data_IF_220406775120
#
_entry.id   IF_220406775120
#
_cell.length_a   1.000
_cell.length_b   1.000
_cell.length_c   1.000
_cell.angle_alpha   90.00
_cell.angle_beta   90.00
_cell.angle_gamma   90.00
#
_symmetry.space_group_name_H-M   'P 1'
#
loop_
_entity.id
_entity.type
_entity.pdbx_description
1 polymer ?
#
# COMPACT_ATOMS: atom_id res chain seq x y z
N UNK A 1 -15.37 6.01 -13.62
CA UNK A 1 -13.69 5.36 -13.95
C UNK A 1 -13.57 4.27 -12.71
N UNK A 2 -12.98 3.37 -13.53
CA UNK A 2 -12.40 2.23 -12.19
C UNK A 2 -11.08 3.12 -11.62
N UNK A 3 -11.42 3.22 -10.01
CA UNK A 3 -10.36 4.15 -9.60
C UNK A 3 -9.27 2.43 -9.28
N UNK A 4 -8.98 2.64 -10.29
CA UNK A 4 -7.46 1.08 -9.95
C UNK A 4 -6.12 1.88 -8.76
N UNK A 5 -6.46 1.20 -8.17
CA UNK A 5 -5.75 1.64 -6.59
C UNK A 5 -4.01 1.64 -7.12
N UNK A 6 -3.02 2.42 -6.93
CA UNK A 6 -1.67 2.39 -7.41
C UNK A 6 -0.65 1.11 -7.02
N UNK A 7 -0.42 0.14 -8.41
CA UNK A 7 0.38 -1.26 -7.57
C UNK A 7 1.98 -0.51 -7.80
N UNK A 8 2.46 -1.21 -6.51
CA UNK A 8 4.24 -0.90 -6.28
C UNK A 8 4.56 -2.00 -6.53
N UNK A 9 5.37 -1.83 -7.91
CA UNK A 9 5.98 -3.82 -8.18
C UNK A 9 7.53 -3.56 -8.05
N UNK A 10 7.83 -1.62 -8.31
CA UNK A 10 9.21 -2.06 -7.94
C UNK A 10 9.47 -0.97 -6.98
N UNK A 11 11.00 -1.56 -6.63
CA UNK A 11 11.77 -0.35 -5.43
C UNK A 11 11.80 0.69 -5.25
N UNK A 12 11.95 1.43 -6.71
CA UNK A 12 12.22 2.51 -7.35
C UNK A 12 10.50 3.66 -6.88
N UNK A 13 9.33 2.81 -7.52
CA UNK A 13 8.03 2.94 -6.63
C UNK A 13 7.51 3.05 -5.32
N UNK A 14 8.20 1.92 -4.65
CA UNK A 14 7.84 2.38 -3.13
C UNK A 14 9.02 2.74 -2.30
N UNK A 15 10.06 3.54 -2.78
CA UNK A 15 10.88 4.26 -2.52
C UNK A 15 10.03 5.81 -2.56
N UNK A 16 9.38 6.21 -3.64
CA UNK A 16 8.58 7.37 -4.07
C UNK A 16 7.25 7.06 -3.01
N UNK A 17 6.85 6.18 -3.15
CA UNK A 17 5.07 5.90 -2.42
C UNK A 17 5.86 5.63 -0.69
N UNK A 18 6.60 5.60 0.02
CA UNK A 18 6.98 6.13 1.36
C UNK A 18 7.50 7.19 1.41
N UNK A 19 8.06 8.27 0.81
CA UNK A 19 8.58 9.26 0.49
C UNK A 19 7.42 10.43 0.53
N UNK A 20 6.19 10.04 -0.31
CA UNK A 20 5.19 10.43 -0.67
C UNK A 20 3.95 10.46 0.33
N UNK A 21 4.37 9.33 1.21
CA UNK A 21 3.25 8.66 1.90
C UNK A 21 3.87 8.91 3.92
N UNK A 22 5.22 9.49 3.72
CA UNK A 22 5.73 9.99 4.85
C UNK A 22 5.18 10.49 6.04
N UNK A 23 4.33 12.13 5.79
CA UNK A 23 3.30 12.43 6.03
C UNK A 23 1.65 12.28 6.28
N UNK A 24 1.00 11.29 5.82
CA UNK A 24 -0.33 10.98 5.19
C UNK A 24 -0.27 9.55 5.59
N UNK A 25 0.21 8.78 5.87
CA UNK A 25 0.13 7.17 6.47
C UNK A 25 0.60 6.37 5.29
N UNK A 26 1.13 5.14 5.54
CA UNK A 26 0.90 4.52 4.24
C UNK A 26 -0.17 3.26 4.24
N UNK A 27 -0.82 2.57 3.97
CA UNK A 27 -1.74 1.81 3.87
C UNK A 27 -1.21 0.65 2.97
N UNK A 28 -0.13 -0.36 2.67
CA UNK A 28 0.39 -1.58 1.86
C UNK A 28 -0.81 -2.50 1.94
N UNK A 29 -1.60 -3.13 1.10
CA UNK A 29 -2.42 -4.12 0.36
C UNK A 29 -1.64 -5.42 -0.05
N UNK A 30 -0.97 -6.31 1.09
CA UNK A 30 -0.48 -7.24 0.55
C UNK A 30 -1.33 -8.45 -0.28
N UNK A 31 -0.81 -8.72 -1.45
CA UNK A 31 -1.84 -10.23 -2.06
C UNK A 31 -1.51 -10.22 -3.33
N UNK A 32 -2.06 -11.27 -3.64
CA UNK A 32 -1.84 -11.77 -5.28
C UNK A 32 -3.02 -10.90 -5.72
N UNK A 33 -2.88 -10.60 -7.51
CA UNK A 33 -3.62 -9.98 -8.33
C UNK A 33 -4.54 -10.79 -8.78
N UNK A 34 -4.23 -12.51 -8.82
CA UNK A 34 -4.84 -13.72 -9.04
C UNK A 34 -5.98 -14.14 -8.51
N UNK A 35 -5.82 -13.46 -7.31
CA UNK A 35 -6.86 -14.06 -6.31
C UNK A 35 -8.50 -13.34 -6.29
N UNK A 36 -9.38 -14.06 -6.37
CA UNK A 36 -10.79 -13.78 -6.58
C UNK A 36 -10.88 -12.92 -4.88
N UNK A 37 -10.56 -12.94 -3.73
CA UNK A 37 -10.55 -12.14 -2.39
C UNK A 37 -10.18 -11.20 -2.63
N UNK A 38 -9.09 -11.01 -3.05
CA UNK A 38 -7.85 -9.68 -3.48
C UNK A 38 -8.94 -8.94 -4.10
N UNK A 39 -9.16 -9.27 -5.46
CA UNK A 39 -9.59 -8.29 -6.36
C UNK A 39 -11.06 -7.64 -5.62
N UNK A 40 -12.12 -8.14 -4.71
CA UNK A 40 -13.23 -7.86 -3.94
C UNK A 40 -12.99 -6.94 -2.82
N UNK A 41 -11.68 -7.13 -2.42
CA UNK A 41 -11.14 -6.30 -1.06
C UNK A 41 -10.41 -5.14 -2.21
N UNK A 42 -9.92 -4.96 -3.31
CA UNK A 42 -9.62 -4.16 -4.20
C UNK A 42 -10.21 -3.02 -4.30
N UNK A 43 -11.74 -3.43 -4.47
CA UNK A 43 -13.05 -2.68 -5.05
C UNK A 43 -13.76 -2.00 -3.43
N UNK A 44 -13.77 -2.99 -2.91
CA UNK A 44 -14.16 -1.82 -1.45
C UNK A 44 -13.20 -0.76 -1.03
N UNK A 45 -11.29 -1.02 -1.43
CA UNK A 45 -10.71 -0.08 -0.96
C UNK A 45 -10.38 1.44 -1.97
N UNK A 46 -11.07 0.85 -3.21
CA UNK A 46 -10.99 2.08 -4.39
C UNK A 46 -12.38 2.74 -4.21
N UNK A 47 -13.39 2.28 -3.22
CA UNK A 47 -14.37 3.33 -2.80
C UNK A 47 -14.17 4.02 -1.67
N UNK A 48 -13.11 3.96 -0.75
CA UNK A 48 -12.94 4.52 0.61
C UNK A 48 -11.55 5.21 0.63
N UNK A 49 -11.00 4.93 -0.37
CA UNK A 49 -9.30 5.26 -0.80
C UNK A 49 -9.42 7.55 -1.04
N UNK A 50 -10.52 7.67 -1.87
CA UNK A 50 -11.11 9.11 -2.32
C UNK A 50 -11.20 9.67 -0.36
N UNK A 51 -11.99 8.95 0.55
CA UNK A 51 -12.20 9.13 2.21
C UNK A 51 -11.10 9.46 2.55
N UNK A 52 -9.67 8.58 2.67
CA UNK A 52 -9.15 8.03 3.41
C UNK A 52 -8.03 9.03 2.81
N UNK A 53 -7.87 9.77 1.37
CA UNK A 53 -6.73 10.33 0.85
C UNK A 53 -6.06 11.53 1.55
N UNK A 54 -7.01 11.84 2.30
CA UNK A 54 -6.28 13.16 3.37
C UNK A 54 -5.82 12.88 4.75
N UNK A 55 -5.47 11.31 4.68
CA UNK A 55 -4.88 10.92 6.03
C UNK A 55 -3.95 9.29 5.81
N UNK A 56 -4.55 8.61 4.73
CA UNK A 56 -4.24 7.09 4.16
C UNK A 56 -4.14 7.75 2.52
N UNK A 57 -2.25 7.11 2.04
CA UNK A 57 -2.91 6.52 0.88
C UNK A 57 -2.65 4.99 1.19
N UNK A 58 -3.41 4.27 0.12
CA UNK A 58 -3.59 2.89 -0.35
C UNK A 58 -2.62 2.26 -1.57
N UNK A 59 -1.46 1.56 -1.26
CA UNK A 59 -1.27 0.65 -2.37
C UNK A 59 -1.15 -0.66 -2.85
N UNK A 60 -1.28 -1.58 -3.25
CA UNK A 60 -1.36 -2.55 -3.40
C UNK A 60 0.37 -3.14 -4.04
N UNK A 61 0.37 -3.98 -2.90
CA UNK A 61 2.31 -5.07 -3.57
C UNK A 61 1.68 -6.39 -3.62
N UNK A 62 2.35 -7.06 -4.39
CA UNK A 62 2.01 -7.73 -5.44
C UNK A 62 3.46 -9.11 -3.91
N UNK A 63 3.20 -10.12 -3.29
CA UNK A 63 4.13 -10.96 -2.12
C UNK A 63 4.70 -11.66 -3.02
N UNK A 64 4.43 -12.08 -4.44
CA UNK A 64 5.34 -12.96 -5.36
C UNK A 64 6.24 -12.64 -6.15
N UNK A 65 5.90 -11.43 -6.84
CA UNK A 65 6.56 -10.63 -7.47
C UNK A 65 7.88 -9.87 -6.39
N UNK A 66 7.97 -9.68 -4.90
CA UNK A 66 9.28 -8.92 -4.03
C UNK A 66 9.11 -9.15 -2.58
N UNK A 67 9.36 -10.70 -2.35
CA UNK A 67 8.96 -10.94 -0.84
C UNK A 67 10.06 -10.27 0.13
N UNK A 68 11.29 -9.60 -0.31
CA UNK A 68 11.69 -9.23 0.14
C UNK A 68 11.70 -7.39 0.60
N UNK A 69 10.52 -6.94 -0.39
CA UNK A 69 10.40 -5.54 -0.19
C UNK A 69 9.18 -5.85 1.06
N UNK A 70 8.69 -6.78 0.91
CA UNK A 70 7.24 -6.69 2.03
C UNK A 70 8.27 -6.75 3.38
N UNK A 71 9.14 -7.59 3.50
CA UNK A 71 9.62 -7.54 4.88
C UNK A 71 10.50 -5.92 5.21
N UNK A 72 11.35 -5.17 4.54
CA UNK A 72 11.45 -3.77 4.89
C UNK A 72 10.78 -2.54 4.89
N UNK A 73 9.30 -2.98 4.38
CA UNK A 73 7.89 -2.09 4.56
C UNK A 73 7.36 -2.63 5.84
N UNK A 74 7.25 -3.25 6.16
CA UNK A 74 6.81 -3.82 7.54
C UNK A 74 7.61 -3.31 8.46
N UNK A 75 8.85 -2.93 8.61
CA UNK A 75 9.39 -2.80 9.25
C UNK A 75 9.53 -0.72 9.60
N UNK A 76 10.06 -0.89 8.26
CA UNK A 76 9.44 1.06 8.29
C UNK A 76 8.12 2.04 8.60
N UNK A 77 7.32 0.52 8.18
CA UNK A 77 5.41 1.03 9.10
C UNK A 77 5.40 1.14 10.51
N UNK A 78 6.41 -0.40 11.27
CA UNK A 78 6.71 -0.06 12.32
C UNK A 78 7.05 0.52 13.44
N UNK A 79 8.18 1.12 12.59
CA UNK A 79 9.18 2.64 12.81
C UNK A 79 8.56 3.24 13.24
N UNK A 80 7.78 4.03 12.15
CA UNK A 80 7.32 4.99 12.08
C UNK A 80 5.67 5.21 13.04
N UNK A 81 5.26 4.22 13.34
CA UNK A 81 3.86 4.01 14.12
C UNK A 81 4.82 4.20 15.90
N UNK A 82 5.85 3.76 16.51
CA UNK A 82 6.72 3.51 17.10
C UNK A 82 6.75 5.28 17.77
N UNK A 83 7.31 6.06 16.71
CA UNK A 83 7.99 7.38 16.50
C UNK A 83 6.87 8.61 16.34
N UNK A 84 5.18 8.19 16.21
CA UNK A 84 4.21 9.12 16.63
C UNK A 84 3.54 8.64 17.95
N UNK A 85 4.10 8.08 18.56
CA UNK A 85 3.73 7.70 20.46
C UNK A 85 4.98 8.13 21.38
#
# INVERSE_FOLDING_TARGET
MSFLLPKLNSKKEIDHAIKSTAEKGLIPRFGRDEDPVCLQLDDILSKTSPDLSKMAAIYLVDVDQTPVLTSVIFHLLCFSSMCSI
#
